data_IF_064245909179
#
_entry.id   IF_064245909179
#
_cell.length_a   1.000
_cell.length_b   1.000
_cell.length_c   1.000
_cell.angle_alpha   90.00
_cell.angle_beta   90.00
_cell.angle_gamma   90.00
#
_symmetry.space_group_name_H-M   'P 1'
#
loop_
_entity.id
_entity.type
_entity.pdbx_description
1 polymer ?
#
# COMPACT_ATOMS: atom_id res chain seq x y z
N UNK A 1 8.65 -13.67 21.64
CA UNK A 1 7.52 -12.93 21.01
C UNK A 1 7.57 -13.17 19.16
N UNK A 2 6.66 -13.99 18.31
CA UNK A 2 6.75 -13.10 16.78
C UNK A 2 6.64 -11.87 16.38
N UNK A 3 7.33 -10.94 15.94
CA UNK A 3 7.23 -9.42 15.37
C UNK A 3 6.28 -9.85 14.46
N UNK A 4 5.48 -9.30 13.82
CA UNK A 4 4.26 -8.66 12.97
C UNK A 4 5.31 -7.92 11.82
N UNK A 5 6.59 -7.91 11.70
CA UNK A 5 7.56 -8.01 10.31
C UNK A 5 8.23 -8.82 10.02
N UNK A 6 7.92 -9.92 10.48
CA UNK A 6 8.49 -11.36 9.76
C UNK A 6 6.61 -12.04 9.22
N UNK A 7 7.34 -13.23 8.41
CA UNK A 7 6.55 -14.40 8.04
C UNK A 7 6.75 -14.86 9.06
N UNK A 8 4.53 -15.29 9.61
CA UNK A 8 5.11 -16.20 10.81
C UNK A 8 5.40 -17.21 10.89
N UNK A 9 6.68 -17.57 11.36
CA UNK A 9 7.34 -19.12 11.71
C UNK A 9 6.09 -19.37 12.79
N UNK A 10 5.79 -21.19 12.20
CA UNK A 10 4.80 -21.94 13.29
C UNK A 10 5.93 -22.10 14.22
N UNK A 11 5.23 -21.99 15.64
CA UNK A 11 5.60 -21.79 16.81
C UNK A 11 6.22 -23.49 17.21
N UNK A 12 6.83 -24.06 18.16
CA UNK A 12 6.87 -25.58 18.22
C UNK A 12 5.78 -26.17 18.64
N UNK A 13 5.27 -25.78 19.53
CA UNK A 13 3.81 -25.81 19.69
C UNK A 13 2.81 -26.28 18.64
N UNK A 14 3.21 -25.66 17.23
CA UNK A 14 1.67 -25.68 16.72
C UNK A 14 2.48 -27.29 15.75
N UNK A 15 3.45 -28.17 15.98
CA UNK A 15 3.93 -29.17 15.06
C UNK A 15 2.65 -30.48 15.51
N UNK A 16 1.78 -30.47 14.69
CA UNK A 16 0.99 -31.99 15.52
C UNK A 16 -0.35 -32.02 13.89
N UNK A 17 -0.87 -33.16 13.61
CA UNK A 17 -1.58 -33.03 12.85
C UNK A 17 -2.99 -32.85 13.50
N UNK A 18 -3.59 -31.74 13.24
CA UNK A 18 -5.41 -31.64 13.11
C UNK A 18 -5.36 -29.88 13.55
N UNK A 19 -6.37 -29.44 13.30
CA UNK A 19 -6.95 -27.88 13.73
C UNK A 19 -7.39 -27.84 15.20
N UNK A 20 -7.40 -29.12 16.07
CA UNK A 20 -8.17 -28.77 17.71
C UNK A 20 -6.85 -28.27 18.42
N UNK A 21 -6.97 -27.53 19.55
CA UNK A 21 -6.94 -26.99 20.59
C UNK A 21 -5.67 -28.78 21.17
N UNK A 22 -3.97 -28.33 21.50
CA UNK A 22 -3.50 -29.54 22.06
C UNK A 22 -4.32 -29.56 23.61
N UNK A 23 -4.55 -30.66 24.34
CA UNK A 23 -4.76 -31.53 25.16
C UNK A 23 -5.50 -32.42 25.18
N UNK A 24 -5.75 -32.94 26.35
CA UNK A 24 -6.54 -34.39 26.83
C UNK A 24 -7.62 -34.19 26.40
N UNK A 25 -8.44 -35.14 25.82
CA UNK A 25 -10.24 -35.09 25.76
C UNK A 25 -10.50 -34.83 27.41
N UNK A 26 -11.56 -34.19 27.10
CA UNK A 26 -12.47 -33.59 28.65
C UNK A 26 -12.80 -34.91 29.57
N UNK A 27 -12.31 -35.03 30.55
CA UNK A 27 -12.48 -36.12 31.13
C UNK A 27 -14.38 -36.65 31.30
N UNK A 28 -14.95 -37.54 31.28
CA UNK A 28 -16.10 -38.00 31.89
C UNK A 28 -16.98 -36.90 33.04
N UNK A 29 -15.90 -36.94 34.85
CA UNK A 29 -16.32 -36.19 35.25
C UNK A 29 -16.25 -35.41 35.22
N UNK A 30 -15.77 -34.06 34.43
CA UNK A 30 -15.45 -33.25 33.97
C UNK A 30 -16.45 -32.67 33.13
N UNK A 31 -16.98 -33.62 32.16
CA UNK A 31 -18.26 -33.17 31.53
C UNK A 31 -19.73 -33.24 32.10
N UNK A 32 -19.95 -34.09 32.65
CA UNK A 32 -20.36 -34.01 34.02
C UNK A 32 -20.54 -32.83 35.29
N UNK A 33 -19.63 -32.80 35.88
CA UNK A 33 -19.82 -31.17 36.40
C UNK A 33 -20.05 -30.14 35.96
N UNK A 34 -19.38 -29.85 34.32
CA UNK A 34 -20.20 -28.80 33.26
C UNK A 34 -21.44 -28.98 33.22
N UNK A 35 -22.32 -29.61 32.61
CA UNK A 35 -23.39 -30.02 32.09
C UNK A 35 -24.47 -29.88 34.03
N UNK A 36 -23.75 -30.07 34.81
CA UNK A 36 -24.90 -29.98 36.19
C UNK A 36 -24.40 -28.48 36.45
N UNK A 37 -23.28 -27.31 36.45
CA UNK A 37 -23.97 -25.82 36.46
C UNK A 37 -23.89 -25.57 35.13
N UNK A 38 -23.41 -25.86 34.49
CA UNK A 38 -24.63 -25.00 33.62
C UNK A 38 -26.35 -25.05 33.31
N UNK A 39 -26.74 -26.32 34.31
CA UNK A 39 -27.86 -26.35 34.28
C UNK A 39 -28.44 -24.93 35.62
N UNK A 40 -27.54 -24.45 36.50
CA UNK A 40 -27.81 -23.69 37.56
C UNK A 40 -27.48 -22.28 37.45
N UNK A 41 -26.46 -22.13 36.29
CA UNK A 41 -26.08 -20.93 35.62
C UNK A 41 -26.97 -20.45 35.09
N UNK A 42 -27.00 -18.72 35.18
CA UNK A 42 -27.92 -18.09 34.28
C UNK A 42 -26.94 -17.89 33.28
N UNK A 43 -27.08 -18.44 32.06
CA UNK A 43 -26.83 -17.96 31.03
C UNK A 43 -26.95 -16.46 30.00
N UNK A 44 -27.50 -15.49 30.67
CA UNK A 44 -28.41 -14.36 30.48
C UNK A 44 -27.33 -13.45 29.38
N UNK A 45 -26.28 -12.98 29.10
CA UNK A 45 -25.57 -12.43 28.34
C UNK A 45 -25.56 -13.66 27.16
N UNK A 46 -25.10 -14.11 26.62
CA UNK A 46 -24.97 -15.36 26.00
C UNK A 46 -25.91 -15.56 25.07
N UNK A 47 -27.27 -15.85 25.80
CA UNK A 47 -28.74 -15.58 25.27
C UNK A 47 -29.14 -14.63 24.68
N UNK A 48 -28.20 -13.55 25.31
CA UNK A 48 -29.01 -12.42 24.01
C UNK A 48 -28.77 -12.12 22.49
N UNK A 49 -27.58 -13.29 22.28
CA UNK A 49 -27.10 -13.22 20.54
C UNK A 49 -28.25 -13.85 20.05
N UNK A 50 -28.58 -13.05 19.42
CA UNK A 50 -29.75 -13.32 18.34
C UNK A 50 -29.73 -13.14 16.99
N UNK A 51 -28.28 -12.25 16.54
CA UNK A 51 -27.47 -12.86 14.58
C UNK A 51 -26.72 -13.64 14.61
N UNK A 52 -27.03 -13.89 13.40
CA UNK A 52 -25.42 -14.68 13.19
C UNK A 52 -25.36 -14.35 11.51
N UNK A 53 -24.64 -13.98 11.33
CA UNK A 53 -23.84 -13.39 10.15
C UNK A 53 -22.18 -13.94 9.82
N UNK A 54 -22.46 -14.59 8.40
CA UNK A 54 -21.69 -15.15 8.20
C UNK A 54 -20.43 -14.37 6.94
N UNK A 55 -19.05 -13.89 6.97
CA UNK A 55 -18.80 -13.04 5.78
C UNK A 55 -16.63 -13.08 5.63
N UNK A 56 -16.15 -12.56 5.08
CA UNK A 56 -14.91 -13.04 5.01
C UNK A 56 -13.62 -11.76 5.83
N UNK A 57 -12.75 -11.96 6.22
CA UNK A 57 -12.13 -10.91 7.35
C UNK A 57 -10.46 -11.28 6.38
N UNK A 58 -9.81 -9.84 6.23
CA UNK A 58 -8.63 -9.44 6.14
C UNK A 58 -7.74 -9.22 7.44
N UNK A 59 -6.56 -9.14 7.24
CA UNK A 59 -5.75 -8.90 8.25
C UNK A 59 -5.41 -7.79 7.68
N UNK A 60 -5.85 -6.59 8.40
CA UNK A 60 -5.03 -5.32 8.01
C UNK A 60 -3.70 -4.78 7.71
N UNK A 61 -2.98 -5.52 8.08
CA UNK A 61 -1.37 -5.52 7.72
C UNK A 61 -0.67 -6.64 6.38
N UNK A 62 -1.58 -7.64 6.34
CA UNK A 62 -1.57 -8.04 5.70
C UNK A 62 -3.09 -8.88 4.83
N UNK A 63 -3.59 -7.79 4.06
CA UNK A 63 -5.32 -8.28 3.84
C UNK A 63 -5.12 -9.54 2.31
N UNK A 64 -4.08 -10.16 1.95
CA UNK A 64 -4.07 -11.23 1.77
C UNK A 64 -4.03 -12.94 2.09
N UNK A 65 -3.67 -12.29 3.30
CA UNK A 65 -4.49 -13.44 4.55
C UNK A 65 -6.01 -13.24 5.17
N UNK A 66 -6.52 -14.09 3.92
CA UNK A 66 -8.24 -14.04 4.15
C UNK A 66 -9.07 -15.58 4.64
N UNK A 67 -9.74 -14.65 5.72
CA UNK A 67 -10.26 -16.04 6.83
C UNK A 67 -11.97 -15.97 6.58
N UNK A 68 -12.50 -16.89 6.74
CA UNK A 68 -14.29 -16.95 6.57
C UNK A 68 -14.66 -16.73 8.19
N UNK A 69 -15.20 -15.48 8.35
CA UNK A 69 -15.71 -15.48 9.98
C UNK A 69 -17.10 -15.77 10.06
N UNK A 70 -17.53 -16.22 11.34
CA UNK A 70 -18.89 -16.20 11.91
C UNK A 70 -18.94 -15.59 13.28
N UNK A 71 -19.69 -13.81 12.35
CA UNK A 71 -20.15 -13.05 14.04
C UNK A 71 -21.83 -13.41 14.37
N UNK A 72 -21.37 -13.84 16.07
CA UNK A 72 -22.90 -13.89 16.84
C UNK A 72 -23.10 -12.69 17.11
N UNK A 73 -23.86 -11.67 16.88
CA UNK A 73 -24.10 -10.37 17.28
C UNK A 73 -25.53 -10.50 18.42
N UNK A 74 -24.75 -9.52 19.16
CA UNK A 74 -26.16 -9.06 20.58
C UNK A 74 -25.81 -7.72 19.99
N UNK A 75 -27.57 -6.95 19.69
CA UNK A 75 -27.65 -5.88 19.26
C UNK A 75 -28.04 -5.09 20.96
N UNK A 76 -26.85 -4.29 21.11
CA UNK A 76 -27.28 -3.76 22.30
C UNK A 76 -28.12 -2.75 22.16
N UNK A 77 -27.98 -1.42 21.35
CA UNK A 77 -29.61 -0.66 20.71
C UNK A 77 -28.97 -0.49 19.28
N UNK A 78 -30.03 0.15 18.66
CA UNK A 78 -30.37 0.35 17.45
C UNK A 78 -29.38 0.98 16.97
N UNK A 79 -27.74 1.29 17.32
CA UNK A 79 -26.67 1.73 16.75
C UNK A 79 -25.48 1.36 16.94
N UNK A 80 -25.80 0.18 18.24
CA UNK A 80 -24.47 -1.08 18.20
C UNK A 80 -24.94 -2.59 18.36
N UNK A 81 -24.13 -3.24 17.61
CA UNK A 81 -23.78 -4.38 17.75
C UNK A 81 -22.61 -5.02 18.39
N UNK A 82 -22.89 -5.99 19.29
CA UNK A 82 -21.60 -6.42 19.64
C UNK A 82 -21.21 -7.91 19.69
N UNK A 83 -19.96 -8.63 18.47
CA UNK A 83 -19.93 -9.76 18.16
C UNK A 83 -19.47 -10.99 18.59
N UNK A 84 -19.09 -11.99 19.19
CA UNK A 84 -18.56 -13.18 19.15
C UNK A 84 -17.91 -13.67 17.47
N UNK A 85 -16.80 -13.25 17.66
CA UNK A 85 -16.34 -14.37 15.93
C UNK A 85 -15.69 -15.82 16.05
N UNK A 86 -16.29 -16.46 15.58
CA UNK A 86 -15.73 -18.02 15.38
C UNK A 86 -15.22 -18.17 13.79
N UNK A 87 -14.52 -18.94 13.98
CA UNK A 87 -14.14 -19.51 12.07
C UNK A 87 -14.72 -20.66 11.48
N UNK A 88 -15.89 -21.18 12.30
CA UNK A 88 -16.47 -22.04 11.49
C UNK A 88 -18.44 -21.63 11.99
N UNK A 89 -19.40 -21.94 11.66
CA UNK A 89 -20.63 -22.38 12.13
C UNK A 89 -20.49 -24.06 12.77
N UNK A 90 -19.43 -24.34 12.72
CA UNK A 90 -19.15 -25.75 13.91
C UNK A 90 -19.60 -25.64 14.81
N UNK A 91 -19.93 -26.74 16.26
CA UNK A 91 -20.01 -26.82 17.43
C UNK A 91 -18.88 -27.16 18.12
N UNK A 92 -17.44 -27.15 17.04
CA UNK A 92 -15.99 -27.29 17.84
C UNK A 92 -14.77 -25.98 17.10
N UNK A 93 -15.94 -24.53 16.58
CA UNK A 93 -15.63 -23.67 16.04
C UNK A 93 -14.85 -22.94 17.66
N UNK A 94 -13.77 -22.24 16.45
CA UNK A 94 -12.90 -21.88 17.63
C UNK A 94 -13.35 -19.94 17.64
N UNK A 95 -13.31 -19.64 19.06
CA UNK A 95 -13.89 -18.18 19.24
C UNK A 95 -12.29 -17.11 18.63
N UNK A 96 -12.31 -16.86 17.58
CA UNK A 96 -11.25 -16.08 17.09
C UNK A 96 -11.00 -14.52 17.24
N UNK A 97 -12.13 -13.83 17.81
CA UNK A 97 -12.20 -12.34 18.25
C UNK A 97 -13.69 -12.00 18.83
N UNK A 98 -13.53 -10.93 18.73
CA UNK A 98 -14.80 -9.83 18.76
C UNK A 98 -14.65 -9.45 17.96
N UNK A 99 -16.16 -7.97 17.27
CA UNK A 99 -16.42 -7.27 16.60
C UNK A 99 -17.24 -6.58 16.87
N UNK A 100 -16.84 -5.18 17.21
CA UNK A 100 -18.42 -4.14 17.37
C UNK A 100 -19.00 -3.54 15.90
N UNK A 101 -19.63 -2.96 15.71
CA UNK A 101 -20.62 -2.86 14.59
C UNK A 101 -21.40 -1.58 15.08
N UNK A 102 -21.14 -0.09 14.34
CA UNK A 102 -21.85 0.84 14.82
C UNK A 102 -22.34 1.66 13.89
N UNK A 103 -23.40 2.18 14.12
CA UNK A 103 -24.31 3.50 12.61
C UNK A 103 -22.78 3.90 12.49
N UNK A 104 -23.46 4.51 11.09
CA UNK A 104 -22.64 5.88 10.48
C UNK A 104 -22.72 7.00 11.23
N UNK A 105 -23.84 7.52 12.31
CA UNK A 105 -23.93 8.45 13.14
C UNK A 105 -23.01 8.32 14.42
N UNK A 106 -22.82 7.25 14.72
CA UNK A 106 -21.96 7.09 16.01
C UNK A 106 -20.35 7.03 15.48
N UNK A 107 -20.32 6.11 13.91
CA UNK A 107 -18.96 6.35 13.70
C UNK A 107 -18.24 7.85 13.24
N UNK A 108 -19.20 8.16 12.78
CA UNK A 108 -18.85 10.29 12.36
C UNK A 108 -18.38 10.72 13.96
N UNK A 109 -19.00 10.02 15.04
CA UNK A 109 -18.67 11.05 16.52
C UNK A 109 -16.98 10.62 16.98
N UNK A 110 -16.82 9.49 16.41
CA UNK A 110 -15.18 8.98 17.01
C UNK A 110 -13.95 10.05 16.05
N UNK A 111 -13.06 10.18 16.62
CA UNK A 111 -11.38 10.97 16.11
C UNK A 111 -11.19 10.25 14.83
N UNK A 112 -10.49 11.06 14.44
CA UNK A 112 -10.15 10.64 13.09
C UNK A 112 -9.07 9.52 13.33
N UNK A 113 -8.17 9.19 14.64
CA UNK A 113 -7.23 8.34 14.60
C UNK A 113 -8.18 7.10 14.77
N UNK A 114 -9.42 6.96 15.84
CA UNK A 114 -9.84 5.94 16.23
C UNK A 114 -10.59 5.52 14.98
N UNK A 115 -11.07 6.28 13.78
CA UNK A 115 -11.81 6.18 12.63
C UNK A 115 -11.05 5.17 12.15
N UNK A 116 -10.04 5.21 12.09
CA UNK A 116 -8.58 4.40 11.16
C UNK A 116 -8.61 2.85 11.33
N UNK A 117 -9.01 2.60 12.76
CA UNK A 117 -9.06 1.14 13.25
C UNK A 117 -10.89 0.58 12.77
N UNK A 118 -11.40 1.16 12.32
CA UNK A 118 -12.97 0.73 11.55
C UNK A 118 -12.59 0.52 10.24
N UNK A 119 -13.78 -0.01 9.41
CA UNK A 119 -13.85 -0.55 8.26
C UNK A 119 -15.47 -0.52 7.82
N UNK A 120 -15.66 -0.32 6.40
CA UNK A 120 -17.22 -0.45 6.27
C UNK A 120 -17.27 -1.61 5.71
N UNK A 121 -18.43 -1.90 5.63
CA UNK A 121 -19.55 -3.29 5.42
C UNK A 121 -20.17 -3.02 4.28
N UNK A 122 -20.42 -1.70 3.55
CA UNK A 122 -21.17 -1.52 2.15
C UNK A 122 -20.66 -2.63 1.33
N UNK A 123 -19.34 -3.01 0.81
CA UNK A 123 -18.86 -3.43 -0.13
C UNK A 123 -19.52 -5.07 0.06
N UNK A 124 -19.41 -5.83 0.92
CA UNK A 124 -19.24 -7.20 1.18
C UNK A 124 -21.09 -7.28 0.59
N UNK A 125 -21.69 -6.74 2.07
CA UNK A 125 -23.03 -6.62 0.97
C UNK A 125 -23.14 -6.37 0.08
N UNK A 126 -23.35 -5.51 -0.64
CA UNK A 126 -22.93 -5.43 -2.24
C UNK A 126 -23.21 -6.65 -2.79
N UNK A 127 -21.93 -7.09 -2.79
CA UNK A 127 -21.01 -8.04 -3.36
C UNK A 127 -22.00 -9.46 -2.99
N UNK A 128 -22.74 -9.42 -1.85
CA UNK A 128 -23.00 -11.41 -1.11
C UNK A 128 -22.09 -11.94 -0.50
N UNK A 129 -21.21 -11.07 -0.16
CA UNK A 129 -20.24 -11.92 0.30
C UNK A 129 -20.71 -12.20 1.99
N UNK A 130 -21.11 -11.02 2.68
CA UNK A 130 -21.93 -11.22 3.85
C UNK A 130 -23.39 -12.06 3.80
N UNK A 131 -23.50 -12.64 4.62
CA UNK A 131 -24.58 -13.53 4.49
C UNK A 131 -25.59 -14.02 5.91
N UNK A 132 -26.91 -14.68 6.05
CA UNK A 132 -27.16 -14.46 6.87
C UNK A 132 -27.62 -16.12 6.97
N UNK A 133 -27.13 -17.06 7.83
CA UNK A 133 -27.05 -18.09 6.92
C UNK A 133 -28.65 -18.49 7.95
N UNK A 134 -29.24 -19.55 6.80
CA UNK A 134 -30.31 -19.98 6.68
C UNK A 134 -31.73 -18.86 7.31
N UNK A 135 -31.33 -17.54 6.81
CA UNK A 135 -32.53 -16.49 6.76
C UNK A 135 -32.82 -16.76 5.36
N UNK A 136 -33.97 -16.48 4.87
CA UNK A 136 -34.16 -16.06 3.98
C UNK A 136 -33.85 -14.81 3.08
N UNK A 137 -33.41 -14.23 2.02
CA UNK A 137 -32.80 -12.90 1.35
C UNK A 137 -33.99 -12.22 2.03
N UNK A 138 -35.10 -12.15 1.83
CA UNK A 138 -36.57 -11.15 1.75
C UNK A 138 -36.10 -10.94 3.53
N UNK A 139 -36.16 -11.85 4.07
CA UNK A 139 -36.34 -11.28 5.51
C UNK A 139 -34.87 -10.78 5.84
N UNK A 140 -33.75 -11.58 5.26
CA UNK A 140 -32.38 -10.72 5.51
C UNK A 140 -32.12 -9.46 4.79
N UNK A 141 -32.94 -8.89 3.65
CA UNK A 141 -32.81 -8.10 3.20
C UNK A 141 -32.99 -6.12 4.00
N UNK A 142 -33.58 -5.97 4.70
CA UNK A 142 -34.14 -5.09 5.88
C UNK A 142 -32.77 -4.40 6.67
N UNK A 143 -32.05 -5.68 7.65
CA UNK A 143 -30.93 -5.52 8.09
C UNK A 143 -30.09 -5.31 7.19
N UNK A 144 -29.59 -6.14 6.29
CA UNK A 144 -28.57 -5.65 4.77
C UNK A 144 -28.54 -4.39 4.75
N UNK A 145 -29.65 -3.69 4.56
CA UNK A 145 -29.94 -2.23 4.55
C UNK A 145 -29.44 -1.31 5.45
N UNK A 146 -29.46 -1.70 6.99
CA UNK A 146 -28.83 -1.30 8.03
C UNK A 146 -27.51 -1.41 8.06
N UNK A 147 -26.80 -2.89 7.80
CA UNK A 147 -25.72 -3.06 8.13
C UNK A 147 -24.71 -2.20 6.99
N UNK A 148 -25.24 -1.81 5.84
CA UNK A 148 -24.48 -1.48 4.20
C UNK A 148 -23.87 0.18 5.21
N UNK A 149 -24.85 0.45 5.82
CA UNK A 149 -24.31 1.83 6.21
C UNK A 149 -23.51 1.50 7.54
N UNK A 150 -23.16 0.63 8.18
CA UNK A 150 -22.62 0.60 9.29
C UNK A 150 -20.88 0.25 9.19
N UNK A 151 -20.31 0.58 10.44
CA UNK A 151 -18.71 0.25 10.35
C UNK A 151 -18.35 -0.70 11.75
N UNK A 152 -17.52 -1.35 11.10
CA UNK A 152 -17.36 -2.58 11.99
C UNK A 152 -15.83 -2.58 12.32
N UNK A 153 -15.64 -2.57 13.86
CA UNK A 153 -14.03 -2.97 14.29
C UNK A 153 -13.49 -4.28 15.04
N UNK A 154 -12.93 -5.48 14.46
CA UNK A 154 -12.42 -6.27 14.55
C UNK A 154 -11.38 -6.90 14.96
N UNK A 155 -11.25 -7.17 16.08
CA UNK A 155 -9.93 -7.61 16.95
C UNK A 155 -9.51 -9.11 16.70
N UNK A 156 -8.81 -9.94 15.62
CA UNK A 156 -8.71 -11.29 15.90
C UNK A 156 -7.67 -11.29 17.01
N UNK A 157 -7.82 -11.98 17.74
CA UNK A 157 -6.97 -12.97 19.23
C UNK A 157 -6.52 -14.13 18.51
N UNK A 158 -6.93 -15.43 17.47
CA UNK A 158 -6.87 -16.71 17.31
C UNK A 158 -6.38 -16.15 15.74
N UNK A 159 -5.36 -16.39 15.24
CA UNK A 159 -5.07 -16.77 13.89
C UNK A 159 -4.92 -17.56 13.13
N UNK A 160 -6.39 -17.96 13.16
CA UNK A 160 -6.08 -20.11 12.92
C UNK A 160 -5.40 -19.93 11.25
N UNK A 161 -5.60 -19.52 10.12
CA UNK A 161 -4.91 -19.52 9.08
C UNK A 161 -3.55 -19.72 8.87
N UNK A 162 -2.58 -19.48 10.30
CA UNK A 162 -1.24 -19.81 10.82
C UNK A 162 -1.15 -21.22 10.76
N UNK A 163 -2.11 -21.80 11.57
CA UNK A 163 -1.81 -23.11 11.90
C UNK A 163 -2.11 -23.76 13.43
N UNK A 164 -1.88 -22.38 13.84
CA UNK A 164 -1.82 -22.25 15.46
C UNK A 164 -2.66 -22.89 16.26
N UNK A 165 -2.28 -24.41 17.01
CA UNK A 165 -3.48 -24.89 17.71
C UNK A 165 -3.78 -24.07 18.97
N UNK A 166 -3.18 -23.24 19.21
CA UNK A 166 -3.25 -21.82 20.34
C UNK A 166 -3.25 -20.60 19.60
N UNK A 167 -3.90 -19.59 20.28
CA UNK A 167 -4.12 -18.39 20.33
C UNK A 167 -3.05 -17.55 20.73
N UNK A 168 -1.87 -17.61 19.89
CA UNK A 168 -0.45 -17.24 20.16
C UNK A 168 0.00 -15.67 19.63
N UNK A 169 0.61 -14.93 20.00
CA UNK A 169 0.99 -13.69 19.82
C UNK A 169 0.35 -12.69 20.43
N UNK A 170 -0.21 -11.39 19.33
CA UNK A 170 -0.58 -10.20 19.96
C UNK A 170 -1.99 -10.49 18.73
N UNK A 171 -3.09 -9.79 19.49
CA UNK A 171 -4.45 -9.59 18.28
C UNK A 171 -3.88 -8.57 17.33
N UNK A 172 -4.59 -8.79 15.79
CA UNK A 172 -4.62 -8.60 14.68
C UNK A 172 -5.79 -7.32 14.61
N UNK A 173 -5.97 -6.36 14.11
CA UNK A 173 -6.47 -6.12 13.48
C UNK A 173 -7.29 -5.90 12.52
N UNK A 174 -8.56 -6.50 11.96
CA UNK A 174 -9.30 -7.17 10.83
C UNK A 174 -10.08 -5.91 9.88
N UNK A 175 -10.01 -6.40 8.73
CA UNK A 175 -10.71 -5.39 7.85
C UNK A 175 -11.66 -6.23 6.92
N UNK A 176 -12.88 -5.70 6.65
CA UNK A 176 -13.90 -6.48 5.32
C UNK A 176 -13.11 -6.50 4.07
N UNK A 177 -13.94 -7.25 3.34
CA UNK A 177 -13.44 -6.88 2.06
C UNK A 177 -13.83 -5.74 1.56
N UNK A 178 -12.97 -5.14 0.64
CA UNK A 178 -12.96 -4.42 -0.45
C UNK A 178 -12.82 -4.21 -2.18
N UNK A 179 -13.41 -3.16 -2.77
CA UNK A 179 -13.18 -3.20 -4.07
C UNK A 179 -11.48 -3.05 -5.07
N UNK A 180 -10.55 -3.66 -4.03
CA UNK A 180 -9.17 -3.30 -4.47
C UNK A 180 -8.64 -4.85 -4.90
N UNK A 181 -7.35 -4.74 -5.63
CA UNK A 181 -6.86 -5.94 -5.60
C UNK A 181 -6.70 -7.10 -4.38
N UNK A 182 -6.38 -6.41 -3.11
CA UNK A 182 -6.04 -7.61 -2.08
C UNK A 182 -7.37 -7.56 -1.36
N UNK A 183 -8.55 -6.79 -1.52
CA UNK A 183 -9.57 -6.63 -0.79
C UNK A 183 -10.40 -7.52 -1.38
N UNK A 184 -10.32 -7.99 -2.39
CA UNK A 184 -11.27 -9.65 -3.78
C UNK A 184 -11.20 -10.18 -2.61
N UNK A 185 -11.98 -10.98 -2.48
CA UNK A 185 -12.26 -12.63 -1.38
C UNK A 185 -11.68 -13.27 -2.80
N UNK A 186 -10.76 -14.33 -2.40
CA UNK A 186 -10.39 -15.46 -3.29
C UNK A 186 -11.62 -16.21 -3.72
N UNK A 187 -11.80 -16.83 -4.79
CA UNK A 187 -13.36 -17.01 -5.54
C UNK A 187 -13.06 -18.28 -5.15
N UNK A 188 -11.63 -19.11 -4.58
CA UNK A 188 -12.25 -20.59 -3.91
C UNK A 188 -12.93 -20.80 -2.43
N UNK A 189 -12.67 -19.20 -2.02
CA UNK A 189 -13.04 -19.38 -0.31
C UNK A 189 -14.40 -18.86 -0.46
N UNK A 190 -15.32 -18.03 -1.31
CA UNK A 190 -16.53 -18.08 -1.24
C UNK A 190 -16.77 -19.42 -2.15
N UNK A 191 -16.44 -20.43 -3.20
CA UNK A 191 -17.32 -21.57 -3.65
C UNK A 191 -17.34 -22.38 -1.93
N UNK A 192 -16.27 -22.37 -1.48
CA UNK A 192 -16.18 -23.32 -0.46
C UNK A 192 -17.12 -23.02 0.73
N UNK A 193 -17.37 -21.94 1.04
CA UNK A 193 -18.33 -21.08 1.90
C UNK A 193 -19.77 -21.34 1.36
N UNK A 194 -20.03 -20.95 0.27
CA UNK A 194 -21.38 -21.14 -0.72
C UNK A 194 -21.56 -22.92 -1.05
N UNK A 195 -20.82 -23.67 -1.00
CA UNK A 195 -21.26 -25.07 -0.60
C UNK A 195 -21.45 -25.58 0.54
N UNK A 196 -20.69 -24.81 1.56
CA UNK A 196 -20.92 -25.16 2.92
C UNK A 196 -22.18 -24.85 3.13
N UNK A 197 -23.01 -23.89 3.00
CA UNK A 197 -24.15 -23.55 3.29
C UNK A 197 -25.51 -23.27 2.07
N UNK A 198 -25.34 -24.22 1.33
CA UNK A 198 -25.96 -24.42 -0.05
C UNK A 198 -26.69 -23.51 -0.34
N UNK A 199 -25.65 -22.17 -1.08
CA UNK A 199 -25.94 -21.08 -1.35
C UNK A 199 -25.64 -20.95 -2.55
N UNK A 200 -25.87 -19.47 -3.37
CA UNK A 200 -24.71 -19.09 -4.35
C UNK A 200 -24.84 -17.52 -4.28
N UNK A 201 -23.87 -16.86 -4.27
CA UNK A 201 -23.41 -15.24 -3.77
C UNK A 201 -23.73 -15.50 -5.62
N UNK A 202 -23.53 -15.35 -6.64
CA UNK A 202 -23.45 -14.94 -7.76
C UNK A 202 -25.01 -14.60 -7.82
N UNK A 203 -26.03 -15.76 -7.55
CA UNK A 203 -27.38 -15.81 -7.64
C UNK A 203 -28.28 -14.45 -6.89
N UNK A 204 -27.40 -14.47 -5.49
CA UNK A 204 -27.83 -13.51 -4.72
C UNK A 204 -27.65 -12.20 -4.65
N UNK A 205 -26.27 -11.64 -5.58
CA UNK A 205 -25.70 -10.49 -5.69
C UNK A 205 -26.72 -9.73 -6.43
N UNK A 206 -27.70 -9.93 -7.55
CA UNK A 206 -28.97 -9.27 -8.27
C UNK A 206 -29.64 -8.97 -7.12
N UNK A 207 -30.12 -9.60 -6.15
CA UNK A 207 -30.90 -9.42 -5.08
C UNK A 207 -31.02 -8.71 -4.11
N UNK A 208 -29.26 -7.91 -4.27
CA UNK A 208 -29.13 -6.66 -3.10
C UNK A 208 -28.52 -5.56 -4.22
N UNK A 209 -29.04 -5.13 -5.00
CA UNK A 209 -29.49 -4.50 -6.08
C UNK A 209 -29.91 -3.30 -5.25
N UNK A 210 -30.00 -1.93 -5.35
CA UNK A 210 -30.09 -1.07 -4.79
C UNK A 210 -30.28 -0.97 -3.04
N UNK A 211 -29.44 -1.98 -2.69
CA UNK A 211 -28.39 -1.82 -0.90
C UNK A 211 -27.40 -0.99 -1.12
N UNK A 212 -27.85 0.54 -0.64
CA UNK A 212 -26.97 1.15 -0.75
C UNK A 212 -25.84 1.75 0.86
N UNK A 213 -24.06 1.65 0.66
CA UNK A 213 -23.72 2.20 1.73
C UNK A 213 -24.40 4.25 2.35
N UNK A 214 -22.96 4.26 3.02
CA UNK A 214 -22.87 5.58 3.76
C UNK A 214 -23.45 6.66 2.56
N UNK A 215 -24.16 7.75 2.33
CA UNK A 215 -23.68 8.56 0.88
C UNK A 215 -22.68 9.09 0.85
N UNK A 216 -22.00 9.59 1.64
CA UNK A 216 -20.60 10.02 1.55
C UNK A 216 -19.92 8.85 1.84
N UNK A 217 -18.69 7.87 1.23
CA UNK A 217 -18.16 6.98 2.08
C UNK A 217 -16.75 8.05 2.99
N UNK A 218 -16.70 7.63 4.36
CA UNK A 218 -15.71 8.22 5.24
C UNK A 218 -14.13 7.75 4.44
N UNK A 219 -13.50 8.61 4.05
CA UNK A 219 -12.14 8.12 3.53
C UNK A 219 -10.70 8.11 4.64
N UNK A 220 -11.03 8.14 6.04
CA UNK A 220 -10.38 7.64 7.25
C UNK A 220 -10.54 6.05 7.75
N UNK A 221 -11.82 5.85 7.35
CA UNK A 221 -12.54 4.12 7.39
C UNK A 221 -11.93 3.82 6.73
N UNK A 222 -11.82 2.16 6.57
CA UNK A 222 -10.85 1.61 5.71
C UNK A 222 -9.11 1.83 4.95
N UNK A 223 -9.00 2.67 6.50
CA UNK A 223 -7.17 3.31 6.44
C UNK A 223 -6.28 2.44 5.04
N UNK A 224 -6.41 0.74 5.46
CA UNK A 224 -5.74 0.30 4.37
C UNK A 224 -5.70 0.65 3.29
N UNK A 225 -7.01 0.43 2.49
CA UNK A 225 -7.54 0.35 1.05
C UNK A 225 -6.60 1.87 0.24
N UNK A 226 -6.60 3.24 1.41
CA UNK A 226 -6.12 4.41 0.88
C UNK A 226 -4.72 4.57 1.03
N UNK A 227 -4.51 4.11 2.06
CA UNK A 227 -2.85 4.28 2.17
C UNK A 227 -1.86 3.59 2.18
N UNK A 228 -2.76 2.37 1.46
CA UNK A 228 -1.76 1.01 1.52
C UNK A 228 -1.06 0.77 2.75
N UNK A 229 -1.11 0.96 3.53
CA UNK A 229 -0.80 0.68 5.08
C UNK A 229 -1.80 0.22 5.94
N UNK A 230 -1.31 -1.05 6.74
CA UNK A 230 -2.43 -1.83 7.63
C UNK A 230 -1.62 -1.40 9.39
N UNK A 231 -2.40 -2.06 9.90
CA UNK A 231 -1.36 -1.72 11.58
C UNK A 231 -1.78 -3.44 11.63
N UNK A 232 -0.88 -2.94 12.48
CA UNK A 232 -0.22 -4.32 13.35
C UNK A 232 0.35 -4.02 14.19
N UNK A 233 -0.16 -5.06 15.64
CA UNK A 233 0.20 -5.09 17.13
C UNK A 233 1.54 -5.75 17.38
N UNK A 234 2.57 -5.13 18.02
CA UNK A 234 3.69 -5.73 18.50
C UNK A 234 3.74 -6.19 20.09
N UNK A 235 4.00 -6.72 20.42
CA UNK A 235 4.26 -6.99 22.28
C UNK A 235 5.48 -6.86 22.09
N UNK A 236 6.45 -5.38 22.91
CA UNK A 236 7.41 -5.06 22.81
C UNK A 236 8.19 -4.71 24.83
N UNK A 237 9.14 -5.19 25.29
CA UNK A 237 9.43 -5.03 26.36
C UNK A 237 9.67 -3.64 26.70
N UNK A 238 9.25 -3.15 27.31
CA UNK A 238 9.77 -1.66 28.02
C UNK A 238 10.21 -1.95 29.38
N UNK A 239 11.29 -0.53 29.71
CA UNK A 239 11.40 -0.49 31.18
C UNK A 239 10.64 0.10 32.18
N UNK A 240 9.87 0.45 32.63
CA UNK A 240 9.02 0.99 33.74
C UNK A 240 10.10 2.13 34.22
N UNK A 241 9.60 3.35 33.75
CA UNK A 241 10.05 4.71 34.34
C UNK A 241 9.29 4.54 35.64
N UNK A 242 10.23 4.34 36.56
CA UNK A 242 9.15 4.03 38.16
C UNK A 242 8.82 5.65 38.96
N UNK A 243 8.73 6.55 37.84
CA UNK A 243 8.46 7.80 38.01
C UNK A 243 7.69 8.62 37.26
N UNK A 244 6.19 8.30 37.43
CA UNK A 244 5.44 9.09 36.53
C UNK A 244 5.56 10.50 37.48
N UNK A 245 6.07 11.75 36.62
CA UNK A 245 5.30 12.98 37.20
C UNK A 245 3.83 13.23 37.23
N UNK A 246 3.21 12.76 38.56
CA UNK A 246 1.58 13.31 38.78
C UNK A 246 1.67 14.57 38.98
N UNK A 247 0.42 15.42 38.13
CA UNK A 247 0.36 16.96 38.54
C UNK A 247 0.25 16.88 40.32
N UNK A 248 1.16 17.90 40.63
CA UNK A 248 1.03 18.19 41.92
C UNK A 248 -0.26 19.33 41.97
N UNK A 249 -1.33 18.35 43.03
CA UNK A 249 -2.24 18.88 43.65
C UNK A 249 -1.73 18.75 45.50
N UNK A 250 -1.51 20.30 45.77
CA UNK A 250 -1.50 19.93 47.11
C UNK A 250 -1.90 19.37 47.94
N UNK A 251 -1.60 18.59 48.62
CA UNK A 251 -2.03 17.66 50.05
C UNK A 251 -1.54 16.78 50.10
N UNK A 252 -1.16 16.03 51.31
CA UNK A 252 -0.16 15.33 51.74
C UNK A 252 -0.92 13.58 51.47
N UNK A 253 -0.58 12.40 51.18
CA UNK A 253 -0.11 11.38 51.93
C UNK A 253 1.02 10.75 51.41
N UNK A 254 1.50 10.36 52.20
CA UNK A 254 2.73 9.17 52.46
C UNK A 254 2.11 8.06 53.12
N UNK A 255 2.23 7.02 52.11
CA UNK A 255 2.87 5.66 52.22
C UNK A 255 4.22 5.52 51.33
N UNK A 256 4.52 4.21 52.59
CA UNK A 256 6.04 3.80 52.65
C UNK A 256 6.37 2.37 51.95
N UNK A 257 7.09 2.70 51.50
CA UNK A 257 8.24 1.44 50.95
C UNK A 257 7.54 0.45 50.56
N UNK A 258 7.45 -0.29 49.72
CA UNK A 258 8.13 -2.20 49.54
C UNK A 258 9.18 -2.47 48.07
N UNK A 259 10.47 -2.97 48.72
CA UNK A 259 10.96 -3.56 48.00
C UNK A 259 10.36 -4.07 46.38
N UNK A 260 10.51 -3.63 45.64
CA UNK A 260 10.51 -4.78 44.44
C UNK A 260 11.04 -4.63 42.90
N UNK A 261 12.54 -5.66 43.05
CA UNK A 261 13.15 -5.36 41.61
C UNK A 261 12.65 -5.08 40.30
N UNK A 262 13.11 -4.96 39.04
CA UNK A 262 13.02 -4.44 37.84
C UNK A 262 12.11 -5.01 37.53
N UNK A 263 10.98 -4.05 37.73
CA UNK A 263 9.65 -4.31 36.59
C UNK A 263 9.63 -4.01 34.88
N UNK A 264 9.88 -5.00 34.35
CA UNK A 264 9.54 -5.40 33.11
C UNK A 264 8.10 -4.83 32.95
N UNK A 265 7.39 -3.84 32.07
CA UNK A 265 6.32 -3.79 31.28
C UNK A 265 6.12 -4.32 29.82
N UNK A 266 5.28 -5.46 29.38
CA UNK A 266 4.66 -5.85 28.07
C UNK A 266 4.09 -4.30 27.62
N UNK A 267 4.40 -3.77 26.84
CA UNK A 267 3.87 -2.22 25.87
C UNK A 267 3.45 -3.43 24.16
N UNK A 268 1.62 -2.64 24.07
CA UNK A 268 1.41 -3.07 22.88
C UNK A 268 1.73 -1.72 22.15
N UNK A 269 2.61 -1.85 21.10
CA UNK A 269 3.16 -0.82 20.33
C UNK A 269 2.55 -1.14 19.03
N UNK A 270 1.48 -0.24 18.19
CA UNK A 270 0.60 -0.49 17.03
C UNK A 270 1.57 0.05 15.92
N UNK A 271 2.16 -0.69 15.52
CA UNK A 271 2.82 -0.10 13.75
C UNK A 271 1.61 0.24 12.55
N UNK A 272 2.28 0.92 11.86
CA UNK A 272 1.65 0.77 10.56
C UNK A 272 2.22 0.75 9.31
N UNK A 273 2.18 -0.43 9.08
CA UNK A 273 3.11 -1.31 7.89
C UNK A 273 2.76 -0.95 6.79
N UNK A 274 3.57 -1.42 5.64
CA UNK A 274 3.22 -1.59 4.15
C UNK A 274 2.53 -2.61 4.05
N UNK A 275 1.16 -2.56 3.31
CA UNK A 275 0.24 -4.10 3.16
C UNK A 275 1.73 -4.39 1.93
N UNK A 276 1.43 -5.92 2.40
CA UNK A 276 2.93 -6.20 1.66
C UNK A 276 2.28 -6.59 0.53
N UNK A 277 2.14 -6.36 -0.93
CA UNK A 277 1.75 -6.79 -2.04
C UNK A 277 2.58 -8.23 -2.22
N UNK A 278 2.08 -8.42 -2.95
CA UNK A 278 2.03 -9.61 -4.38
C UNK A 278 4.08 -9.23 -4.80
N UNK A 279 4.44 -9.97 -4.42
CA UNK A 279 6.09 -9.70 -4.82
C UNK A 279 6.51 -8.28 -5.82
N UNK A 280 6.36 -7.27 -4.72
CA UNK A 280 6.57 -6.20 -5.52
C UNK A 280 7.52 -5.80 -6.36
N UNK A 281 7.28 -5.96 -7.86
CA UNK A 281 8.17 -6.03 -8.93
C UNK A 281 8.58 -4.77 -8.47
N UNK A 282 10.05 -4.97 -8.74
CA UNK A 282 10.49 -3.65 -8.29
C UNK A 282 10.52 -2.52 -8.68
N UNK A 283 9.44 -1.66 -8.73
CA UNK A 283 9.25 -0.05 -9.38
C UNK A 283 10.73 0.25 -9.42
N UNK A 284 11.11 0.80 -10.32
CA UNK A 284 12.80 2.08 -10.75
C UNK A 284 11.85 3.11 -11.29
N UNK A 285 12.82 4.32 -11.15
CA UNK A 285 12.45 5.79 -11.49
C UNK A 285 12.94 5.69 -13.38
N UNK A 286 12.64 5.46 -14.52
CA UNK A 286 12.84 5.57 -15.59
C UNK A 286 13.21 6.70 -16.41
N UNK A 287 13.82 6.96 -17.25
CA UNK A 287 13.66 8.15 -17.87
C UNK A 287 13.92 7.53 -19.58
N UNK A 288 13.62 8.28 -20.58
CA UNK A 288 13.88 7.91 -22.19
C UNK A 288 14.32 9.17 -22.52
N UNK A 289 15.72 8.91 -23.14
CA UNK A 289 17.12 9.68 -23.88
C UNK A 289 17.02 9.58 -25.39
N UNK A 290 16.97 10.19 -25.64
CA UNK A 290 16.84 10.29 -27.95
C UNK A 290 18.58 10.84 -27.66
N UNK A 291 19.51 9.79 -28.26
CA UNK A 291 21.12 10.47 -28.35
C UNK A 291 21.15 10.62 -29.54
N UNK A 292 22.20 11.51 -29.40
CA UNK A 292 22.97 12.03 -30.61
C UNK A 292 23.25 10.52 -31.52
N UNK A 293 23.54 11.13 -33.11
CA UNK A 293 24.39 10.28 -34.26
C UNK A 293 26.03 10.07 -33.78
N UNK A 294 26.57 9.34 -34.25
CA UNK A 294 27.96 8.69 -33.55
C UNK A 294 28.74 9.93 -34.48
N UNK A 295 28.43 10.70 -35.12
CA UNK A 295 29.57 11.78 -35.96
C UNK A 295 29.32 13.06 -34.83
N UNK A 296 28.35 13.25 -34.32
CA UNK A 296 27.82 14.67 -33.50
C UNK A 296 28.21 14.25 -32.02
N UNK A 297 28.00 12.95 -31.34
CA UNK A 297 28.34 12.43 -30.15
C UNK A 297 29.60 12.71 -29.30
N UNK A 298 30.34 12.85 -30.04
CA UNK A 298 32.05 13.14 -29.63
C UNK A 298 32.61 14.32 -29.63
N UNK A 299 31.65 15.13 -30.48
CA UNK A 299 31.55 16.91 -30.56
C UNK A 299 30.78 17.61 -28.83
N UNK A 300 29.83 16.52 -28.62
CA UNK A 300 29.52 16.99 -27.94
C UNK A 300 30.40 16.28 -26.25
N UNK A 301 30.73 15.47 -26.19
CA UNK A 301 30.82 14.89 -25.36
C UNK A 301 32.89 15.20 -25.01
N UNK A 302 33.12 15.88 -25.94
CA UNK A 302 34.99 16.88 -25.90
C UNK A 302 33.61 18.25 -24.93
N UNK A 303 32.97 18.42 -25.56
CA UNK A 303 32.52 20.05 -24.73
C UNK A 303 32.30 19.90 -23.48
N UNK A 304 31.09 18.67 -23.24
CA UNK A 304 31.15 17.89 -22.17
C UNK A 304 32.20 17.91 -21.10
N UNK A 305 33.26 17.39 -21.24
CA UNK A 305 33.96 17.11 -20.60
C UNK A 305 35.46 18.23 -19.96
N UNK A 306 35.31 19.13 -21.15
CA UNK A 306 35.72 20.61 -21.18
C UNK A 306 35.15 21.40 -19.98
N UNK A 307 33.94 21.84 -20.16
CA UNK A 307 33.18 22.39 -19.14
C UNK A 307 33.28 21.64 -17.47
N UNK A 308 33.11 20.24 -17.48
CA UNK A 308 33.00 19.56 -16.50
C UNK A 308 34.36 20.03 -15.51
N UNK A 309 35.47 19.58 -16.40
CA UNK A 309 37.08 20.16 -16.21
C UNK A 309 37.31 21.16 -15.56
N UNK A 310 36.60 22.42 -15.91
CA UNK A 310 37.19 23.54 -15.30
C UNK A 310 35.46 24.02 -14.10
N UNK A 311 34.59 23.75 -14.11
CA UNK A 311 33.24 24.06 -13.26
C UNK A 311 33.01 22.72 -12.57
N UNK A 312 33.60 21.60 -12.70
CA UNK A 312 33.24 20.22 -11.94
C UNK A 312 31.55 19.96 -11.94
N UNK A 313 31.79 18.61 -11.49
CA UNK A 313 30.18 17.74 -11.86
C UNK A 313 30.49 16.70 -12.36
N UNK A 314 29.47 16.10 -12.28
CA UNK A 314 29.54 14.68 -12.50
C UNK A 314 29.49 13.83 -14.20
N UNK A 315 29.81 13.04 -14.59
CA UNK A 315 30.33 13.08 -16.18
C UNK A 315 28.70 12.04 -16.61
N UNK A 316 28.06 12.33 -17.43
CA UNK A 316 27.14 11.76 -18.07
C UNK A 316 27.13 11.48 -19.72
N UNK A 317 26.23 11.02 -20.17
CA UNK A 317 26.58 10.67 -21.78
C UNK A 317 25.53 12.21 -22.40
N UNK A 318 26.18 12.60 -23.51
CA UNK A 318 25.14 13.50 -24.45
C UNK A 318 23.55 12.79 -24.78
N UNK A 319 22.96 13.66 -24.38
CA UNK A 319 21.39 12.86 -24.14
C UNK A 319 20.00 14.07 -24.81
N UNK A 320 19.21 14.09 -25.19
CA UNK A 320 18.10 15.04 -24.89
C UNK A 320 16.83 14.32 -24.32
N UNK A 321 16.29 14.47 -23.29
CA UNK A 321 15.31 13.59 -22.49
C UNK A 321 13.74 13.75 -23.41
N UNK A 322 13.68 13.00 -23.62
CA UNK A 322 11.61 12.82 -24.64
C UNK A 322 10.87 12.27 -23.66
N UNK A 323 11.34 11.48 -22.47
CA UNK A 323 10.60 11.44 -21.45
C UNK A 323 11.56 11.62 -20.12
N UNK A 324 10.55 12.36 -19.14
CA UNK A 324 11.27 12.77 -17.70
C UNK A 324 10.75 11.56 -16.91
N UNK A 325 11.11 11.71 -15.43
CA UNK A 325 11.36 10.47 -14.59
C UNK A 325 10.19 9.87 -14.43
N UNK A 326 10.24 8.65 -14.57
CA UNK A 326 8.71 7.63 -14.42
C UNK A 326 8.60 6.73 -13.92
N UNK A 327 8.27 6.37 -12.71
CA UNK A 327 8.03 5.58 -12.01
C UNK A 327 7.51 4.19 -12.39
N UNK A 328 8.07 2.90 -13.03
CA UNK A 328 7.58 2.10 -13.27
C UNK A 328 8.52 0.39 -13.22
N UNK A 329 7.98 -0.79 -13.03
CA UNK A 329 8.20 -2.15 -13.07
C UNK A 329 9.38 -1.73 -14.41
N UNK A 330 10.45 -2.91 -14.30
CA UNK A 330 11.43 -2.85 -15.61
C UNK A 330 10.58 -3.28 -16.64
N UNK A 331 9.27 -4.47 -16.62
CA UNK A 331 8.93 -5.33 -17.66
C UNK A 331 7.78 -3.77 -18.01
N UNK A 332 7.17 -3.02 -17.71
CA UNK A 332 6.08 -1.97 -17.79
C UNK A 332 7.36 -1.07 -18.77
N UNK A 333 8.79 -0.80 -18.24
CA UNK A 333 9.56 0.22 -18.57
C UNK A 333 9.83 -0.16 -20.20
N UNK A 334 10.20 -1.36 -19.92
CA UNK A 334 10.87 -2.19 -21.61
C UNK A 334 9.63 -2.55 -22.69
N UNK A 335 8.56 -2.76 -22.02
CA UNK A 335 7.28 -2.69 -23.34
C UNK A 335 6.86 -1.34 -23.71
N UNK A 336 7.26 -0.64 -22.94
CA UNK A 336 6.79 0.94 -23.53
C UNK A 336 7.80 1.34 -23.88
N UNK A 337 9.07 0.83 -23.72
CA UNK A 337 10.07 1.96 -24.65
C UNK A 337 10.16 0.88 -26.03
N UNK A 338 10.11 -0.50 -25.78
CA UNK A 338 9.53 -1.01 -27.30
C UNK A 338 8.83 -0.48 -28.03
N UNK A 339 7.43 -0.38 -27.84
CA UNK A 339 6.16 0.39 -28.46
C UNK A 339 7.17 1.64 -28.58
N UNK A 340 7.48 2.30 -28.04
CA UNK A 340 7.85 3.89 -28.92
C UNK A 340 8.97 3.92 -29.63
N UNK A 341 9.53 3.16 -29.18
CA UNK A 341 10.91 2.64 -30.33
C UNK A 341 10.34 2.57 -31.70
N UNK A 342 9.33 1.18 -32.08
CA UNK A 342 8.26 0.98 -33.08
C UNK A 342 7.90 2.24 -34.06
N UNK A 343 7.74 3.13 -33.00
CA UNK A 343 6.37 3.90 -33.45
C UNK A 343 7.53 5.31 -34.50
N UNK A 344 8.46 5.48 -33.52
CA UNK A 344 9.42 6.66 -33.65
C UNK A 344 10.58 7.00 -35.25
N UNK A 345 10.41 7.72 -36.22
CA UNK A 345 11.97 7.94 -36.52
C UNK A 345 12.64 8.60 -36.46
N UNK A 346 13.90 8.56 -36.51
CA UNK A 346 15.22 9.74 -36.73
C UNK A 346 15.04 10.90 -36.92
N UNK A 347 15.45 12.01 -36.25
CA UNK A 347 14.66 13.28 -36.73
C UNK A 347 15.86 13.96 -36.05
N UNK A 348 15.72 15.44 -36.47
CA UNK A 348 16.94 16.46 -36.70
C UNK A 348 16.46 17.17 -35.49
N UNK A 349 17.08 17.63 -34.70
CA UNK A 349 17.50 18.55 -33.72
C UNK A 349 18.41 19.31 -34.50
N UNK A 350 18.07 20.96 -33.79
CA UNK A 350 18.73 22.16 -34.22
C UNK A 350 18.76 22.93 -32.65
N UNK A 351 20.33 23.22 -32.24
CA UNK A 351 20.73 24.20 -31.67
C UNK A 351 19.83 25.55 -31.78
N UNK A 352 19.49 26.29 -30.59
CA UNK A 352 19.03 27.68 -30.60
C UNK A 352 19.87 28.33 -30.45
N UNK A 353 20.29 27.99 -29.10
CA UNK A 353 21.89 28.81 -28.15
C UNK A 353 21.94 27.94 -26.99
N UNK A 354 23.48 28.07 -26.72
CA UNK A 354 23.83 28.05 -25.07
C UNK A 354 22.93 28.82 -24.05
N UNK A 355 22.11 27.57 -23.20
CA UNK A 355 21.10 28.90 -22.14
C UNK A 355 21.74 28.28 -20.60
N UNK A 356 21.09 28.60 -19.45
CA UNK A 356 21.13 28.58 -17.97
C UNK A 356 19.88 28.16 -17.54
N UNK A 357 19.64 27.76 -16.38
CA UNK A 357 18.96 27.02 -15.61
C UNK A 357 19.02 27.47 -14.55
N UNK A 358 17.61 27.24 -13.35
CA UNK A 358 17.65 27.20 -12.25
C UNK A 358 18.24 26.02 -11.08
N UNK A 359 18.37 24.76 -11.22
CA UNK A 359 18.60 23.74 -10.82
C UNK A 359 19.61 23.23 -11.51
N UNK A 360 20.02 21.81 -10.28
CA UNK A 360 21.26 20.96 -11.32
C UNK A 360 20.78 20.15 -12.20
N UNK A 361 20.43 19.69 -12.65
CA UNK A 361 20.03 18.81 -13.92
C UNK A 361 19.51 19.69 -14.99
N UNK A 362 19.72 21.62 -14.85
CA UNK A 362 19.65 22.64 -15.87
C UNK A 362 20.61 23.16 -15.99
N UNK A 363 21.78 23.20 -15.24
CA UNK A 363 22.97 23.92 -14.86
C UNK A 363 23.48 24.81 -16.29
N UNK A 364 23.92 23.95 -17.26
CA UNK A 364 24.19 24.91 -18.71
C UNK A 364 23.85 23.86 -19.44
N UNK A 365 23.14 23.92 -20.52
CA UNK A 365 22.38 23.15 -21.68
C UNK A 365 22.49 23.52 -22.96
N UNK A 366 22.13 23.21 -23.98
CA UNK A 366 22.11 23.34 -25.76
C UNK A 366 20.61 23.29 -25.56
N UNK A 367 19.68 24.78 -25.51
CA UNK A 367 18.21 24.61 -26.20
C UNK A 367 18.04 24.51 -27.41
N UNK A 368 17.24 23.43 -27.64
CA UNK A 368 16.91 23.44 -29.03
C UNK A 368 15.42 24.04 -29.44
N UNK A 369 15.53 24.32 -31.12
CA UNK A 369 14.32 24.81 -31.25
C UNK A 369 13.47 23.51 -31.55
N UNK A 370 12.21 24.05 -30.91
CA UNK A 370 10.94 23.98 -30.99
C UNK A 370 10.51 23.60 -32.57
N UNK A 371 11.10 22.60 -33.29
CA UNK A 371 10.51 21.90 -34.58
C UNK A 371 9.35 21.38 -34.52
N UNK A 372 8.48 21.08 -35.36
CA UNK A 372 7.58 20.19 -35.01
C UNK A 372 7.89 19.02 -35.08
N UNK A 373 9.12 18.44 -35.34
CA UNK A 373 9.64 16.94 -35.29
C UNK A 373 10.24 16.60 -33.68
N UNK A 374 10.85 17.53 -33.88
CA UNK A 374 11.28 17.71 -32.04
C UNK A 374 10.01 17.63 -31.00
N UNK A 375 9.00 18.35 -31.06
CA UNK A 375 7.61 18.60 -30.81
C UNK A 375 7.42 17.57 -30.47
N UNK A 376 6.99 16.35 -31.81
CA UNK A 376 6.11 15.58 -32.36
C UNK A 376 6.79 14.25 -31.39
N UNK A 377 8.12 14.40 -31.59
CA UNK A 377 8.85 13.08 -30.58
C UNK A 377 8.51 13.27 -29.19
N UNK A 378 8.75 14.62 -28.49
CA UNK A 378 8.31 14.37 -26.71
C UNK A 378 6.85 13.66 -26.75
N UNK A 379 6.05 15.03 -27.56
CA UNK A 379 4.79 13.59 -27.62
C UNK A 379 4.39 12.35 -27.46
N UNK A 380 5.13 12.00 -28.23
CA UNK A 380 4.83 10.25 -29.38
C UNK A 380 5.04 9.77 -27.27
N UNK A 381 7.19 9.73 -27.32
CA UNK A 381 7.19 9.23 -26.23
C UNK A 381 6.45 9.39 -25.12
N UNK A 382 6.38 10.85 -24.63
CA UNK A 382 4.93 10.70 -23.68
C UNK A 382 3.83 10.19 -23.48
N UNK A 383 3.33 9.72 -24.80
CA UNK A 383 1.79 9.35 -24.65
C UNK A 383 2.24 7.42 -24.55
N UNK A 384 3.39 7.04 -25.09
CA UNK A 384 3.38 5.80 -24.73
C UNK A 384 3.70 5.61 -22.92
N UNK A 385 4.80 6.57 -22.66
CA UNK A 385 4.95 6.11 -21.21
C UNK A 385 3.97 6.47 -19.87
N UNK A 386 2.92 7.24 -21.07
CA UNK A 386 1.63 7.76 -20.25
C UNK A 386 2.08 8.35 -19.32
N UNK A 387 3.01 9.64 -19.51
CA UNK A 387 3.23 10.46 -18.57
C UNK A 387 2.44 12.13 -18.44
N UNK A 388 1.72 12.50 -17.46
CA UNK A 388 1.12 13.11 -17.31
C UNK A 388 1.78 14.48 -16.47
N UNK A 389 2.59 14.86 -17.31
CA UNK A 389 3.23 16.53 -17.03
C UNK A 389 2.98 17.60 -17.23
N UNK A 390 2.15 18.48 -16.54
CA UNK A 390 2.00 20.30 -16.47
C UNK A 390 2.79 20.86 -16.86
N UNK A 391 3.60 20.23 -16.96
CA UNK A 391 5.07 21.63 -17.80
C UNK A 391 5.04 21.17 -19.20
N UNK A 392 5.56 22.41 -20.02
CA UNK A 392 5.54 22.22 -20.89
C UNK A 392 7.28 21.83 -21.12
N UNK A 393 6.72 20.84 -22.74
CA UNK A 393 8.51 20.01 -22.93
C UNK A 393 8.70 21.08 -23.42
N UNK A 394 10.44 21.32 -22.70
CA UNK A 394 11.75 22.18 -23.49
C UNK A 394 12.46 21.37 -23.22
N UNK A 395 12.83 20.84 -25.07
CA UNK A 395 14.29 20.46 -25.73
C UNK A 395 15.25 20.94 -25.56
N UNK A 396 15.90 20.05 -24.96
CA UNK A 396 17.68 20.48 -24.38
C UNK A 396 18.36 19.35 -24.06
N UNK A 397 19.72 19.97 -24.78
CA UNK A 397 20.97 18.72 -24.49
C UNK A 397 21.98 19.08 -23.25
N UNK A 398 22.29 18.83 -22.34
CA UNK A 398 22.17 19.27 -20.88
C UNK A 398 23.75 19.15 -21.37
N UNK A 399 24.74 19.40 -21.02
CA UNK A 399 26.37 20.17 -21.24
C UNK A 399 27.15 20.08 -19.80
N UNK A 400 26.47 20.63 -18.43
CA UNK A 400 26.72 20.41 -17.41
C UNK A 400 25.81 20.63 -16.34
N UNK A 401 25.96 19.39 -15.27
CA UNK A 401 25.20 19.64 -13.96
C UNK A 401 26.00 20.25 -13.47
N UNK A 402 25.92 21.00 -12.29
CA UNK A 402 26.54 21.87 -11.14
C UNK A 402 25.83 22.93 -10.21
N UNK A 403 26.19 22.62 -9.24
CA UNK A 403 25.48 23.90 -8.52
C UNK A 403 26.21 25.28 -8.56
N UNK A 404 26.20 25.59 -9.13
CA UNK A 404 26.55 27.10 -10.14
C UNK A 404 25.80 28.50 -9.47
N UNK A 405 26.61 29.34 -9.51
CA UNK A 405 25.90 30.71 -8.79
C UNK A 405 25.71 31.45 -10.23
N UNK A 406 24.68 32.26 -10.47
CA UNK A 406 24.63 33.03 -11.72
C UNK A 406 26.28 33.47 -12.57
N UNK A 407 26.73 33.98 -11.67
CA UNK A 407 28.45 34.61 -12.42
C UNK A 407 28.83 32.84 -12.86
N UNK A 408 29.16 32.00 -11.70
CA UNK A 408 29.36 30.78 -12.03
C UNK A 408 29.18 30.32 -13.45
N UNK A 409 27.51 30.27 -13.76
CA UNK A 409 26.79 30.27 -15.00
C UNK A 409 26.96 30.83 -15.79
N UNK A 410 27.37 31.93 -15.39
CA UNK A 410 27.29 32.83 -16.89
C UNK A 410 28.60 32.85 -17.34
N UNK A 411 29.60 32.37 -16.47
CA UNK A 411 31.28 31.62 -17.06
C UNK A 411 31.47 30.72 -17.54
N UNK A 412 30.74 29.76 -17.18
CA UNK A 412 30.19 28.08 -17.90
C UNK A 412 29.25 27.95 -19.31
N UNK A 413 28.71 29.31 -19.61
CA UNK A 413 28.04 29.88 -20.98
C UNK A 413 29.04 30.32 -22.19
N UNK A 414 29.69 31.21 -21.39
CA UNK A 414 30.92 31.79 -22.61
C UNK A 414 31.91 31.27 -22.61
N UNK A 415 31.92 30.02 -21.75
CA UNK A 415 33.25 28.48 -22.00
C UNK A 415 32.62 28.39 -23.11
N UNK A 416 31.33 27.32 -22.88
CA UNK A 416 30.95 26.36 -23.70
C UNK A 416 31.02 26.95 -25.19
N UNK A 417 30.44 28.44 -25.55
CA UNK A 417 31.07 29.32 -26.95
C UNK A 417 32.52 29.10 -27.39
N UNK A 418 33.14 29.71 -26.16
CA UNK A 418 34.44 30.09 -26.19
C UNK A 418 35.13 28.08 -27.03
N UNK A 419 34.54 27.39 -26.16
CA UNK A 419 35.20 25.64 -26.78
C UNK A 419 34.88 25.48 -28.40
N UNK A 420 33.28 26.08 -28.62
CA UNK A 420 32.57 25.92 -29.61
C UNK A 420 31.97 26.66 -29.95
N UNK A 421 32.66 27.93 -31.05
CA UNK A 421 31.73 28.96 -31.11
C UNK A 421 30.61 28.54 -32.76
N UNK A 422 30.50 27.46 -33.08
CA UNK A 422 29.49 26.95 -34.07
C UNK A 422 28.11 26.54 -33.43
N UNK A 423 28.14 26.37 -32.12
CA UNK A 423 26.77 25.80 -31.94
C UNK A 423 25.56 25.96 -32.29
N UNK A 424 25.92 27.59 -32.23
CA UNK A 424 24.26 28.35 -32.83
C UNK A 424 23.77 27.82 -34.12
N UNK A 425 22.55 27.53 -34.37
CA UNK A 425 22.17 26.73 -35.34
C UNK A 425 22.81 25.43 -35.42
N UNK A 426 23.57 24.91 -35.09
CA UNK A 426 24.23 23.58 -35.19
C UNK A 426 22.66 22.56 -35.07
N UNK A 427 22.85 21.58 -36.56
CA UNK A 427 22.02 20.76 -36.79
C UNK A 427 22.36 19.29 -36.50
N UNK A 428 21.62 18.57 -36.00
CA UNK A 428 22.55 16.97 -35.52
C UNK A 428 21.26 16.04 -35.60
N UNK A 429 21.67 15.20 -36.04
CA UNK A 429 20.23 13.98 -35.37
C UNK A 429 20.20 12.60 -35.03
N UNK A 430 18.88 12.63 -34.01
CA UNK A 430 18.70 12.09 -33.25
C UNK A 430 18.66 10.29 -34.01
N UNK A 431 18.92 9.51 -33.45
CA UNK A 431 19.41 8.40 -34.39
C UNK A 431 18.81 7.03 -33.34
N UNK A 432 19.14 7.05 -32.10
CA UNK A 432 18.70 6.32 -31.41
C UNK A 432 17.79 6.96 -29.99
N UNK A 433 17.27 5.39 -29.15
CA UNK A 433 16.44 5.91 -28.36
C UNK A 433 17.37 5.13 -26.52
N UNK A 434 17.80 5.31 -25.72
CA UNK A 434 17.94 4.99 -24.57
C UNK A 434 16.77 4.76 -23.09
N UNK A 435 16.84 3.30 -22.86
CA UNK A 435 15.71 3.67 -21.34
C UNK A 435 16.63 3.61 -20.08
N UNK A 436 16.82 4.58 -19.61
CA UNK A 436 17.45 4.54 -18.20
C UNK A 436 16.37 4.54 -17.07
N UNK A 437 17.23 4.17 -16.32
CA UNK A 437 17.07 4.22 -14.98
C UNK A 437 17.61 5.37 -14.30
N UNK A 438 16.89 6.38 -13.88
CA UNK A 438 17.73 7.34 -13.54
C UNK A 438 17.17 8.37 -12.58
N UNK A 439 17.48 7.32 -10.74
CA UNK A 439 17.55 8.51 -9.54
C UNK A 439 17.18 9.64 -9.80
N UNK A 440 16.47 10.35 -10.01
CA UNK A 440 16.73 12.21 -9.48
C UNK A 440 17.10 12.32 -8.38
N UNK A 441 17.26 12.05 -7.57
CA UNK A 441 17.56 12.22 -6.18
C UNK A 441 19.03 12.14 -5.97
N UNK A 442 19.89 11.31 -6.90
CA UNK A 442 21.41 10.97 -6.87
C UNK A 442 21.64 12.12 -8.00
N UNK A 443 22.43 13.09 -7.22
CA UNK A 443 23.22 13.84 -7.85
C UNK A 443 24.50 13.82 -8.67
N UNK A 444 25.16 12.07 -8.15
CA UNK A 444 26.56 11.66 -8.60
C UNK A 444 26.26 11.01 -9.67
N UNK A 445 25.12 10.80 -10.10
CA UNK A 445 25.12 10.14 -11.42
C UNK A 445 25.18 8.76 -10.95
N UNK A 446 25.90 7.91 -10.27
CA UNK A 446 26.43 7.02 -10.18
C UNK A 446 25.09 5.46 -10.25
N UNK A 447 24.11 6.26 -9.77
CA UNK A 447 22.95 5.14 -9.88
C UNK A 447 22.33 4.97 -11.19
N UNK A 448 22.57 6.20 -12.08
CA UNK A 448 21.94 5.82 -13.53
C UNK A 448 22.91 4.93 -14.12
N UNK A 449 21.62 3.99 -14.84
CA UNK A 449 21.73 3.22 -15.90
C UNK A 449 21.30 3.15 -17.02
N UNK A 450 21.89 2.44 -18.10
CA UNK A 450 21.58 2.17 -19.31
C UNK A 450 20.96 0.78 -19.40
N UNK A 451 19.95 0.49 -19.77
CA UNK A 451 18.69 -0.55 -19.69
C UNK A 451 18.96 -1.18 -21.28
N UNK A 452 18.77 -0.15 -21.73
CA UNK A 452 18.48 -0.82 -23.00
C UNK A 452 18.41 0.57 -23.64
N UNK A 453 18.90 0.35 -25.45
CA UNK A 453 19.08 0.74 -26.65
C UNK A 453 18.53 0.42 -27.52
N UNK A 454 17.86 1.41 -28.77
CA UNK A 454 17.20 1.06 -29.66
C UNK A 454 17.36 1.97 -31.05
N UNK A 455 18.25 1.33 -32.44
CA UNK A 455 17.95 2.32 -33.09
C UNK A 455 16.73 2.76 -33.44
N UNK A 456 16.53 3.88 -34.17
CA UNK A 456 15.41 4.60 -34.78
C UNK A 456 15.40 4.38 -36.16
N UNK A 457 14.10 3.76 -36.76
CA UNK A 457 14.32 3.60 -38.49
C UNK A 457 14.17 5.32 -38.91
N UNK A 458 15.06 5.24 -40.42
CA UNK A 458 15.64 6.69 -40.93
C UNK A 458 14.50 7.48 -41.03
#
# INVERSE_FOLDING_TARGET
MASSDKVPVACPASTGEGKEPMGDPTKTTTAMLDKGTAMLQSMKPIKQMSLHVCSFACYSHDPGRQIEVHMYGHRVNQDFLQCAVYDSNSSKAHLIGIEYIVSEKLFQSLSPDEQKLWHSHDYEIQMALLVTPRVPELVAKPELKNLAKSYGKFWCTWQIDRGDRLPLGAPSLMVSPQDVSLGRIKPELVKKRDEEHGISTESLKPSREGIYGPEKKNLIADYWVRFRTGFAIDVVETDMKRTAPFPRRDHELQIVSDDCAHKKRLRLDCKVNGIMEEVKKKKDVYSVWALPDDETEPRFRKLMEALRSEFSGPRFDPHVTVVGATSLTAEEAKKMFESACDGLKAYNATVDRVSTGTFFYQCVFLLLKSTPEVMKAGEHCKNHFKCSTTTPYMPHLSLLYAELDEEGKKKAQEKAYSLDNSLDGLSFRLNRLALCKTDTEDKTLESWEKVAVCNLNP
#
